data_IF_884005036212
#
_entry.id   IF_884005036212
#
_cell.length_a   1.000
_cell.length_b   1.000
_cell.length_c   1.000
_cell.angle_alpha   90.00
_cell.angle_beta   90.00
_cell.angle_gamma   90.00
#
_symmetry.space_group_name_H-M   'P 1'
#
loop_
_entity.id
_entity.type
_entity.pdbx_description
1 polymer ?
#
# COMPACT_ATOMS: atom_id res chain seq x y z
N UNK A 1 27.80 1.98 30.22
CA UNK A 1 26.49 3.14 29.86
C UNK A 1 27.07 3.61 28.44
N UNK A 2 26.21 3.68 27.61
CA UNK A 2 26.33 3.88 26.21
C UNK A 2 26.26 5.49 25.95
N UNK A 3 27.28 6.04 25.70
CA UNK A 3 26.99 7.38 25.74
C UNK A 3 25.78 7.90 25.17
N UNK A 4 25.36 9.08 25.51
CA UNK A 4 24.08 9.88 24.70
C UNK A 4 23.94 10.30 23.42
N UNK A 5 25.45 10.89 22.76
CA UNK A 5 25.42 10.73 21.67
C UNK A 5 25.70 9.63 20.64
N UNK A 6 25.76 8.85 21.28
CA UNK A 6 25.77 6.98 20.56
C UNK A 6 24.22 6.42 20.60
N UNK A 7 23.39 6.89 21.25
CA UNK A 7 21.92 6.50 21.17
C UNK A 7 21.58 7.00 20.46
N UNK A 8 21.64 8.71 20.39
CA UNK A 8 20.69 9.64 19.57
C UNK A 8 21.08 8.84 18.07
N UNK A 9 22.74 8.56 17.81
CA UNK A 9 22.95 8.09 16.45
C UNK A 9 22.55 6.78 15.89
N UNK A 10 21.88 5.75 17.09
CA UNK A 10 21.09 4.34 16.37
C UNK A 10 19.95 4.93 16.54
N UNK A 11 18.75 5.58 16.99
CA UNK A 11 17.78 6.26 17.27
C UNK A 11 17.18 6.84 15.89
N UNK A 12 18.19 7.72 15.42
CA UNK A 12 18.51 8.42 14.08
C UNK A 12 18.89 7.44 12.72
N UNK A 13 19.65 6.50 13.07
CA UNK A 13 19.82 5.48 11.63
C UNK A 13 18.73 4.57 11.73
N UNK A 14 18.01 4.02 13.16
CA UNK A 14 17.07 3.22 12.83
C UNK A 14 15.47 3.96 12.59
N UNK A 15 15.54 5.70 12.31
CA UNK A 15 14.83 6.41 11.91
C UNK A 15 14.83 6.96 10.30
N UNK A 16 16.12 6.81 9.99
CA UNK A 16 16.34 6.92 8.42
C UNK A 16 15.83 5.40 7.68
N UNK A 17 16.30 4.26 8.19
CA UNK A 17 16.23 3.18 7.47
C UNK A 17 14.88 2.89 7.21
N UNK A 18 13.62 3.63 6.95
CA UNK A 18 12.49 3.37 6.24
C UNK A 18 11.88 4.53 5.40
N UNK A 19 11.35 4.92 4.71
CA UNK A 19 10.95 5.78 3.79
C UNK A 19 9.70 6.25 4.76
N UNK A 20 9.76 7.51 5.17
CA UNK A 20 8.55 8.25 5.93
C UNK A 20 7.32 7.57 5.43
N UNK A 21 6.93 7.39 4.28
CA UNK A 21 5.31 7.02 4.49
C UNK A 21 5.34 5.75 4.84
N UNK A 22 5.94 4.96 4.82
CA UNK A 22 6.04 3.62 5.30
C UNK A 22 5.94 3.54 7.51
N UNK A 23 6.56 4.73 7.49
CA UNK A 23 6.80 5.27 9.09
C UNK A 23 5.47 5.61 9.47
N UNK A 24 4.62 6.29 8.97
CA UNK A 24 3.03 6.56 8.71
C UNK A 24 2.33 6.00 8.81
N UNK A 25 2.23 4.81 7.88
CA UNK A 25 1.62 4.05 7.86
C UNK A 25 1.29 3.05 8.77
N UNK A 26 2.79 2.62 9.15
CA UNK A 26 2.81 1.35 10.05
C UNK A 26 2.24 2.14 11.30
N UNK A 27 2.78 3.20 11.86
CA UNK A 27 1.65 4.06 13.10
C UNK A 27 0.39 4.13 13.27
N UNK A 28 0.13 4.20 11.96
CA UNK A 28 -1.39 4.50 11.71
C UNK A 28 -2.21 3.17 12.01
N UNK A 29 -1.30 2.11 11.31
CA UNK A 29 -2.16 0.90 11.80
C UNK A 29 -2.12 0.56 13.07
N UNK A 30 -1.05 0.58 13.58
CA UNK A 30 -0.94 0.53 15.07
C UNK A 30 -1.97 1.19 16.52
N UNK A 31 -1.96 2.67 15.75
CA UNK A 31 -3.37 3.64 16.42
C UNK A 31 -4.12 3.08 16.31
N UNK A 32 -4.78 2.37 15.21
CA UNK A 32 -6.26 1.67 14.86
C UNK A 32 -6.42 0.23 15.58
N UNK A 33 -5.05 -0.43 16.09
CA UNK A 33 -5.23 -1.64 16.63
C UNK A 33 -5.34 -1.19 18.18
N UNK A 34 -4.52 0.14 18.94
CA UNK A 34 -4.70 0.88 19.76
C UNK A 34 -6.20 0.74 20.38
N UNK A 35 -6.67 1.71 19.82
CA UNK A 35 -8.27 2.44 19.48
C UNK A 35 -9.07 1.13 19.90
N UNK A 36 -9.08 -0.22 19.10
CA UNK A 36 -9.96 -1.17 18.86
C UNK A 36 -9.93 -1.61 20.41
N UNK A 37 -8.34 -2.12 20.76
CA UNK A 37 -7.70 -2.89 22.27
C UNK A 37 -8.62 -1.91 23.29
N UNK A 38 -8.94 -0.88 23.34
CA UNK A 38 -8.91 0.47 24.30
C UNK A 38 -10.63 -0.07 24.18
N UNK A 39 -11.18 0.15 23.21
CA UNK A 39 -12.81 -0.35 23.32
C UNK A 39 -13.32 -1.82 23.16
N UNK A 40 -12.75 -2.55 23.08
CA UNK A 40 -12.37 -4.04 23.63
C UNK A 40 -12.31 -4.11 25.17
N UNK A 41 -11.79 -3.66 25.98
CA UNK A 41 -10.78 -3.97 27.23
C UNK A 41 -9.93 -4.92 26.84
N UNK A 42 -9.58 -4.71 25.93
CA UNK A 42 -7.77 -5.38 25.81
C UNK A 42 -6.92 -5.20 26.10
N UNK A 43 -5.56 -5.63 26.41
CA UNK A 43 -4.56 -4.82 26.38
C UNK A 43 -3.64 -5.14 25.04
N UNK A 44 -3.06 -3.47 24.36
CA UNK A 44 -2.43 -3.66 23.24
C UNK A 44 -0.84 -3.77 23.41
N UNK A 45 -0.37 -4.52 24.67
CA UNK A 45 0.97 -4.35 24.88
C UNK A 45 1.32 -5.33 26.00
N UNK A 46 1.76 -6.69 26.42
CA UNK A 46 2.09 -7.40 24.94
C UNK A 46 0.68 -8.03 24.75
N UNK A 47 0.43 -7.72 23.37
CA UNK A 47 -1.01 -8.53 23.05
C UNK A 47 -0.66 -9.91 22.77
N UNK A 48 -2.02 -10.78 23.71
CA UNK A 48 -2.04 -11.85 23.24
C UNK A 48 -2.55 -12.32 21.37
N UNK A 49 -1.87 -13.33 21.22
CA UNK A 49 -2.39 -13.61 19.71
C UNK A 49 -3.76 -13.93 19.70
N UNK A 50 -4.59 -14.29 20.39
CA UNK A 50 -5.63 -14.81 20.64
C UNK A 50 -6.49 -13.27 20.13
N UNK A 51 -6.13 -11.85 21.01
CA UNK A 51 -6.40 -10.60 20.55
C UNK A 51 -6.31 -10.42 19.34
N UNK A 52 -4.96 -10.33 18.51
CA UNK A 52 -4.80 -9.97 17.36
C UNK A 52 -5.71 -10.83 16.60
N UNK A 53 -5.95 -12.19 16.61
CA UNK A 53 -6.92 -13.28 15.45
C UNK A 53 -8.44 -12.35 15.95
N UNK A 54 -8.57 -12.02 16.86
CA UNK A 54 -9.97 -11.47 17.30
C UNK A 54 -10.01 -10.14 16.38
N UNK A 55 -9.23 -9.35 16.39
CA UNK A 55 -9.12 -8.02 16.08
C UNK A 55 -9.29 -7.86 14.40
N UNK A 56 -8.77 -9.21 13.98
CA UNK A 56 -8.17 -9.26 11.98
C UNK A 56 -9.91 -9.73 11.93
N UNK A 57 -10.58 -10.41 12.28
CA UNK A 57 -12.09 -11.30 12.13
C UNK A 57 -12.58 -9.92 12.23
N UNK A 58 -13.23 -9.00 13.57
CA UNK A 58 -13.98 -7.89 13.38
C UNK A 58 -13.66 -6.96 12.16
N UNK A 59 -12.22 -6.86 11.87
CA UNK A 59 -11.99 -5.88 10.99
C UNK A 59 -12.33 -6.61 9.57
N UNK A 60 -12.13 -8.09 9.45
CA UNK A 60 -13.03 -8.22 8.42
C UNK A 60 -14.47 -8.40 8.16
N UNK A 61 -15.35 -8.29 8.97
CA UNK A 61 -16.53 -8.28 9.26
C UNK A 61 -17.06 -6.89 9.18
N UNK A 62 -16.17 -5.81 9.32
CA UNK A 62 -16.50 -4.75 8.74
C UNK A 62 -16.66 -4.00 7.60
N UNK A 63 -18.50 -3.71 7.30
CA UNK A 63 -18.89 -3.71 6.11
C UNK A 63 -18.99 -2.04 5.82
N UNK A 64 -19.04 -1.84 4.76
CA UNK A 64 -19.44 -0.23 4.23
C UNK A 64 -20.54 0.00 4.22
N UNK A 65 -21.15 1.75 3.94
CA UNK A 65 -22.24 1.85 3.50
C UNK A 65 -23.01 1.15 2.24
N UNK A 66 -21.97 0.63 1.42
CA UNK A 66 -22.65 -0.26 0.25
C UNK A 66 -22.82 -1.50 0.17
N UNK A 67 -22.55 -2.21 1.25
CA UNK A 67 -22.43 -3.52 1.76
C UNK A 67 -21.47 -4.49 1.20
N UNK A 68 -20.39 -2.94 1.36
CA UNK A 68 -19.22 -4.07 0.33
C UNK A 68 -18.27 -3.98 1.78
N UNK A 69 -17.28 -5.36 2.04
CA UNK A 69 -15.81 -5.33 2.78
C UNK A 69 -15.62 -4.05 3.15
N UNK A 70 -14.79 -3.50 4.40
CA UNK A 70 -14.16 -1.78 4.31
C UNK A 70 -13.19 -1.66 3.82
N UNK A 71 -12.35 -3.50 4.33
CA UNK A 71 -10.95 -3.46 4.23
C UNK A 71 -10.87 -4.91 3.28
N UNK A 72 -9.73 -4.33 2.12
CA UNK A 72 -8.80 -5.48 1.41
C UNK A 72 -8.12 -6.55 2.52
N UNK A 73 -8.03 -8.15 2.01
CA UNK A 73 -7.05 -9.07 2.91
C UNK A 73 -5.92 -8.61 2.92
N UNK A 74 -4.83 -7.71 1.69
CA UNK A 74 -3.97 -7.31 1.82
C UNK A 74 -3.57 -6.50 2.95
N UNK A 75 -4.64 -5.47 3.00
CA UNK A 75 -4.57 -4.47 4.61
C UNK A 75 -4.53 -4.99 5.55
N UNK A 76 -5.24 -6.36 6.09
CA UNK A 76 -5.18 -7.06 7.59
C UNK A 76 -3.83 -7.67 7.30
N UNK A 77 -3.30 -8.24 6.29
CA UNK A 77 -1.91 -8.48 6.83
C UNK A 77 -0.67 -8.01 6.78
N UNK A 78 -0.93 -6.48 6.45
CA UNK A 78 -0.17 -5.34 6.12
C UNK A 78 -0.06 -4.84 7.93
N UNK A 79 -1.54 -4.85 8.86
CA UNK A 79 -1.50 -4.05 9.99
C UNK A 79 -0.97 -5.40 10.85
N UNK A 80 -0.98 -6.85 10.83
CA UNK A 80 -0.04 -8.10 11.64
C UNK A 80 1.18 -7.58 11.01
N UNK A 81 2.17 -7.38 10.15
CA UNK A 81 3.54 -6.98 9.72
C UNK A 81 3.82 -5.59 10.96
N UNK A 82 2.77 -4.62 11.01
CA UNK A 82 3.10 -3.35 11.85
C UNK A 82 3.04 -3.53 13.26
N UNK A 83 2.11 -4.23 13.56
CA UNK A 83 1.51 -4.84 15.09
C UNK A 83 2.83 -5.70 15.26
N UNK A 84 3.37 -6.80 14.95
CA UNK A 84 4.47 -7.36 14.94
C UNK A 84 5.78 -6.68 15.25
N UNK A 85 5.52 -5.83 14.67
CA UNK A 85 7.38 -4.69 13.91
C UNK A 85 7.15 -4.07 15.52
N UNK A 86 5.73 -2.92 16.05
CA UNK A 86 5.66 -2.55 17.05
C UNK A 86 6.04 -3.53 18.40
N UNK A 87 5.63 -4.98 18.75
CA UNK A 87 5.72 -5.87 19.34
C UNK A 87 7.62 -6.11 19.90
N UNK A 88 8.40 -6.31 18.40
CA UNK A 88 9.91 -6.61 18.47
C UNK A 88 10.32 -4.95 18.82
N UNK A 89 9.78 -3.96 18.27
CA UNK A 89 10.75 -2.50 18.83
C UNK A 89 10.33 -2.20 20.17
N UNK A 90 9.35 -2.82 21.13
CA UNK A 90 9.35 -2.97 22.84
C UNK A 90 9.86 -4.45 23.25
N UNK A 91 10.57 -5.21 22.61
CA UNK A 91 11.17 -6.00 23.07
C UNK A 91 10.44 -7.04 23.59
N UNK A 92 9.33 -7.85 22.70
CA UNK A 92 8.32 -8.34 23.57
C UNK A 92 8.19 -9.41 22.41
N UNK A 93 8.04 -10.84 23.30
CA UNK A 93 7.86 -11.99 21.76
C UNK A 93 6.24 -11.23 20.77
N UNK A 94 6.67 -11.59 19.69
CA UNK A 94 5.56 -11.05 18.45
C UNK A 94 4.57 -12.02 17.98
N UNK A 95 3.07 -11.65 18.16
CA UNK A 95 2.39 -12.56 17.89
C UNK A 95 1.87 -12.85 16.32
N UNK A 96 2.31 -12.17 15.80
CA UNK A 96 2.40 -12.19 14.21
C UNK A 96 3.35 -13.48 13.39
N UNK A 97 4.00 -14.34 14.73
CA UNK A 97 4.52 -15.68 13.73
C UNK A 97 3.48 -16.61 14.61
N UNK A 98 2.58 -16.68 15.21
CA UNK A 98 1.90 -17.64 16.13
C UNK A 98 0.75 -17.76 14.50
N UNK A 99 0.68 -19.42 15.04
CA UNK A 99 -0.20 -19.95 14.11
C UNK A 99 -1.26 -19.54 13.95
N UNK A 100 -2.10 -19.20 14.69
CA UNK A 100 -3.20 -18.80 15.29
C UNK A 100 -3.41 -17.96 13.96
N UNK A 101 -2.41 -16.98 14.52
CA UNK A 101 -3.03 -15.38 13.25
C UNK A 101 -2.67 -15.45 11.97
N UNK A 102 -1.74 -16.82 11.96
CA UNK A 102 -1.59 -17.44 10.37
C UNK A 102 -2.64 -17.62 9.80
N UNK A 103 -3.35 -18.92 10.96
CA UNK A 103 -4.62 -19.51 10.39
C UNK A 103 -5.79 -18.45 9.98
N UNK A 104 -5.80 -17.42 10.53
CA UNK A 104 -7.05 -16.52 10.92
C UNK A 104 -6.78 -15.43 9.76
N UNK A 105 -5.66 -15.14 9.16
CA UNK A 105 -5.72 -14.56 7.96
C UNK A 105 -5.71 -15.80 6.47
N UNK A 106 -5.68 -17.23 7.01
CA UNK A 106 -6.17 -17.63 5.44
C UNK A 106 -7.14 -17.83 5.85
N UNK A 107 -7.48 -17.59 6.74
CA UNK A 107 -9.62 -18.13 6.31
C UNK A 107 -10.06 -16.96 5.78
N UNK A 108 -9.95 -15.86 6.44
CA UNK A 108 -10.41 -14.52 5.65
C UNK A 108 -10.10 -14.28 4.43
N UNK A 109 -8.61 -14.76 3.96
CA UNK A 109 -8.60 -14.73 2.39
C UNK A 109 -9.46 -15.71 2.05
N UNK A 110 -9.53 -16.99 2.55
CA UNK A 110 -10.46 -17.63 1.68
C UNK A 110 -11.44 -17.32 1.45
N UNK A 111 -12.33 -17.14 2.22
CA UNK A 111 -13.31 -16.41 2.99
C UNK A 111 -14.31 -14.95 1.85
N UNK A 112 -12.96 -14.09 1.46
CA UNK A 112 -13.15 -13.38 0.51
C UNK A 112 -12.91 -13.71 -0.91
N UNK A 113 -11.87 -14.92 -1.04
CA UNK A 113 -12.04 -15.14 -2.73
C UNK A 113 -13.19 -16.24 -2.47
N UNK A 114 -13.94 -16.81 -2.05
CA UNK A 114 -15.43 -17.29 -2.06
C UNK A 114 -16.25 -16.60 -2.16
N UNK A 115 -16.42 -15.32 -1.83
CA UNK A 115 -17.62 -14.58 -1.59
C UNK A 115 -17.40 -13.83 -2.59
N UNK A 116 -16.21 -13.74 -3.61
CA UNK A 116 -16.13 -12.88 -5.36
C UNK A 116 -15.53 -11.28 -4.63
N UNK A 117 -15.36 -11.09 -3.32
CA UNK A 117 -15.01 -9.70 -2.91
C UNK A 117 -13.45 -9.27 -2.80
N UNK A 118 -12.96 -10.32 -4.16
CA UNK A 118 -11.48 -10.35 -4.32
C UNK A 118 -11.70 -8.76 -5.37
N UNK A 119 -10.73 -7.26 -5.10
CA UNK A 119 -11.50 -6.29 -5.63
C UNK A 119 -10.74 -6.30 -7.21
N UNK A 120 -11.46 -7.05 -7.79
CA UNK A 120 -10.89 -6.97 -9.19
C UNK A 120 -11.38 -5.47 -9.67
N UNK A 121 -10.64 -4.64 -9.17
CA UNK A 121 -10.40 -2.94 -10.03
C UNK A 121 -10.04 -3.36 -11.69
N UNK A 122 -10.34 -3.88 -12.59
CA UNK A 122 -9.76 -3.43 -13.51
C UNK A 122 -9.34 -2.04 -13.78
N UNK A 123 -7.67 -1.88 -13.38
CA UNK A 123 -7.62 -0.52 -13.27
C UNK A 123 -8.23 -0.23 -15.21
N UNK A 124 -8.70 0.84 -15.38
CA UNK A 124 -8.68 1.00 -17.09
C UNK A 124 -7.33 1.07 -17.32
N UNK A 125 -7.04 0.78 -18.37
CA UNK A 125 -5.88 0.87 -18.89
C UNK A 125 -5.19 2.00 -19.10
N UNK A 126 -4.47 3.17 -18.66
CA UNK A 126 -4.09 4.19 -18.89
C UNK A 126 -4.03 4.29 -20.56
N UNK A 127 -4.43 5.16 -21.33
CA UNK A 127 -4.83 5.17 -22.68
C UNK A 127 -3.21 6.36 -22.98
N UNK A 128 -3.00 6.28 -24.52
CA UNK A 128 -1.83 6.85 -24.75
C UNK A 128 -2.32 8.70 -24.35
N UNK A 129 -3.42 9.02 -24.50
CA UNK A 129 -3.85 10.25 -24.34
C UNK A 129 -4.14 10.70 -22.99
N UNK A 130 -4.13 9.44 -22.07
CA UNK A 130 -3.69 9.93 -20.69
C UNK A 130 -2.51 10.13 -20.21
N UNK A 131 -1.75 9.19 -20.66
CA UNK A 131 -0.24 9.33 -20.61
C UNK A 131 0.04 10.94 -21.00
N UNK A 132 -0.12 11.68 -22.07
CA UNK A 132 -0.30 12.67 -22.55
C UNK A 132 -0.41 13.64 -21.46
N UNK A 133 -1.57 13.37 -21.39
CA UNK A 133 -2.03 14.65 -20.36
C UNK A 133 -1.38 14.86 -19.27
N UNK A 134 -0.81 13.56 -18.70
CA UNK A 134 -0.49 13.37 -17.24
C UNK A 134 1.09 13.92 -17.51
N UNK A 135 1.76 13.85 -18.51
CA UNK A 135 3.22 14.51 -19.07
C UNK A 135 2.87 15.88 -19.37
N UNK A 136 1.97 15.98 -19.70
CA UNK A 136 1.91 18.00 -19.95
C UNK A 136 1.56 18.45 -18.67
N UNK A 137 0.71 18.00 -17.85
CA UNK A 137 0.63 18.55 -16.68
C UNK A 137 1.73 18.46 -15.86
N UNK A 138 2.66 17.69 -15.55
CA UNK A 138 3.86 17.15 -14.79
C UNK A 138 4.84 18.67 -15.65
N UNK A 139 4.97 18.71 -16.80
CA UNK A 139 5.32 19.82 -17.34
C UNK A 139 5.45 21.34 -17.04
N UNK A 140 4.05 21.78 -16.78
CA UNK A 140 3.64 22.94 -16.35
C UNK A 140 3.32 22.93 -14.58
N UNK A 141 3.45 22.30 -13.94
CA UNK A 141 3.34 22.02 -12.57
C UNK A 141 4.95 22.67 -12.09
N UNK A 142 6.34 21.95 -12.64
CA UNK A 142 7.32 22.25 -12.20
C UNK A 142 7.62 23.52 -11.62
N UNK A 143 8.59 24.08 -10.86
CA UNK A 143 9.20 25.22 -10.94
C UNK A 143 10.45 25.39 -10.13
N UNK A 144 11.44 25.63 -10.83
CA UNK A 144 13.00 25.67 -10.45
C UNK A 144 13.55 24.46 -11.45
N UNK A 145 14.79 24.68 -11.29
CA UNK A 145 15.51 23.66 -12.04
C UNK A 145 16.09 22.51 -11.99
N UNK A 146 16.04 22.21 -10.59
CA UNK A 146 16.48 20.69 -10.00
C UNK A 146 14.49 19.83 -10.10
N UNK A 147 13.71 20.16 -9.83
CA UNK A 147 12.46 19.84 -10.20
C UNK A 147 12.23 19.14 -12.06
N UNK A 148 13.12 20.45 -12.80
CA UNK A 148 12.83 20.02 -13.88
C UNK A 148 13.27 19.09 -14.52
N UNK A 149 14.40 18.41 -14.34
CA UNK A 149 15.39 17.66 -14.57
C UNK A 149 14.82 15.87 -13.98
N UNK A 150 14.29 15.78 -12.97
CA UNK A 150 13.38 15.35 -12.12
C UNK A 150 12.39 14.72 -13.40
N UNK A 151 11.33 15.70 -13.53
CA UNK A 151 10.21 16.17 -14.52
C UNK A 151 10.48 14.89 -16.25
N UNK A 152 11.87 15.50 -16.50
CA UNK A 152 11.96 15.81 -17.74
C UNK A 152 12.49 13.96 -17.63
N UNK A 153 13.22 13.24 -16.66
CA UNK A 153 13.83 12.01 -16.11
C UNK A 153 12.36 11.26 -16.45
N UNK A 154 11.61 11.54 -15.90
CA UNK A 154 10.07 10.87 -15.11
C UNK A 154 9.74 10.26 -16.55
N UNK A 155 9.19 11.68 -17.30
CA UNK A 155 8.22 11.95 -18.41
C UNK A 155 9.21 10.68 -19.42
N UNK A 156 10.77 10.76 -19.25
CA UNK A 156 11.17 10.01 -20.64
C UNK A 156 11.13 8.16 -20.45
N UNK A 157 11.12 8.11 -19.08
CA UNK A 157 11.11 6.84 -18.67
C UNK A 157 9.55 5.92 -18.75
N UNK A 158 8.27 7.17 -18.75
CA UNK A 158 6.55 6.92 -18.99
C UNK A 158 6.79 7.02 -20.65
N UNK A 159 7.31 7.64 -21.50
CA UNK A 159 6.88 7.31 -22.99
C UNK A 159 7.94 6.61 -23.67
N UNK A 160 8.97 5.95 -22.69
CA UNK A 160 9.60 4.76 -22.98
C UNK A 160 9.11 3.58 -23.40
N UNK A 161 8.80 3.98 -22.03
CA UNK A 161 7.64 2.34 -21.97
C UNK A 161 6.21 1.89 -22.71
N UNK A 162 5.67 3.24 -23.00
CA UNK A 162 4.62 3.75 -24.34
C UNK A 162 4.80 2.74 -25.16
N UNK A 163 3.92 1.52 -25.83
CA UNK A 163 4.03 1.25 -27.30
C UNK A 163 3.55 2.42 -28.19
N UNK A 164 4.85 1.96 -29.30
CA UNK A 164 4.79 3.08 -30.50
C UNK A 164 3.46 2.90 -31.31
N UNK A 165 2.60 3.81 -31.69
CA UNK A 165 1.54 4.03 -32.69
C UNK A 165 2.17 3.51 -33.65
N UNK A 166 1.71 2.33 -34.09
CA UNK A 166 2.21 1.85 -35.50
C UNK A 166 0.82 2.15 -36.66
N UNK A 167 1.22 3.76 -37.37
CA UNK A 167 0.03 4.38 -37.83
C UNK A 167 0.18 3.43 -39.72
N UNK A 168 -1.37 2.46 -39.41
CA UNK A 168 -1.53 2.14 -40.71
C UNK A 168 -2.30 2.52 -41.53
N UNK A 169 -2.93 3.06 -42.44
CA UNK A 169 -3.84 3.01 -43.50
C UNK A 169 -3.30 4.30 -44.02
N UNK A 170 -2.90 4.42 -45.10
CA UNK A 170 -2.59 5.56 -46.48
C UNK A 170 -3.60 4.57 -47.18
N UNK A 171 -4.76 4.83 -47.66
CA UNK A 171 -5.37 4.08 -48.79
C UNK A 171 -5.35 5.41 -49.61
N UNK A 172 -4.71 4.67 -51.07
CA UNK A 172 -4.64 5.46 -52.53
C UNK A 172 -6.05 5.24 -52.84
N UNK A 173 -6.40 6.45 -53.56
CA UNK A 173 -7.43 6.26 -54.04
C UNK A 173 -7.16 5.74 -55.84
N UNK A 174 -7.53 4.78 -55.93
CA UNK A 174 -7.58 3.77 -56.97
C UNK A 174 -8.18 4.61 -58.55
N UNK A 175 -7.22 4.53 -59.22
CA UNK A 175 -7.86 5.20 -60.65
C UNK A 175 -8.77 4.28 -61.44
N UNK A 176 -9.75 4.85 -61.97
CA UNK A 176 -11.11 4.45 -62.61
C UNK A 176 -10.51 4.67 -63.79
N UNK A 177 -9.66 3.77 -65.09
CA UNK A 177 -10.30 3.46 -66.72
C UNK A 177 -11.54 3.85 -67.30
N UNK A 178 -11.60 4.38 -68.33
CA UNK A 178 -12.61 4.54 -69.15
C UNK A 178 -11.74 3.96 -70.87
#
# INVERSE_FOLDING_TARGET
MLPEAVVSRIAQAVSTSRAEGTRCTYASAWRRFEAWCITHGHTELPAHPVTVAAYLVDAADTYDAAGERAHAPMLLAYWVSAIGHHHRTAGHPTPHTHDLVRSTLSGIRRNYASNGDRPRSPRVPLLVDDVVTIVGSARQAVTGWAAEVHERRDSAMLLMGLPARSGAATSSPGTVGT
#
